data_IF_906132150770
#
_entry.id   IF_906132150770
#
_cell.length_a   1.000
_cell.length_b   1.000
_cell.length_c   1.000
_cell.angle_alpha   90.00
_cell.angle_beta   90.00
_cell.angle_gamma   90.00
#
_symmetry.space_group_name_H-M   'P 1'
#
loop_
_entity.id
_entity.type
_entity.pdbx_description
1 polymer ?
#
# COMPACT_ATOMS: atom_id res chain seq x y z
N UNK A 1 33.50 66.92 19.34
CA UNK A 1 33.24 68.04 18.49
C UNK A 1 34.74 68.58 18.11
N UNK A 2 33.99 69.37 16.70
CA UNK A 2 32.84 70.15 16.04
C UNK A 2 31.70 69.66 15.09
N UNK A 3 30.83 69.47 14.87
CA UNK A 3 29.79 70.20 15.61
C UNK A 3 29.54 71.46 14.02
N UNK A 4 28.48 71.46 13.79
CA UNK A 4 27.60 72.49 12.65
C UNK A 4 27.41 72.51 11.44
N UNK A 5 26.32 72.43 11.22
CA UNK A 5 26.26 73.04 9.13
C UNK A 5 24.50 72.58 9.11
N UNK A 6 23.40 73.09 9.97
CA UNK A 6 22.01 73.26 9.15
C UNK A 6 22.08 74.39 7.71
N UNK A 7 20.41 73.31 7.27
CA UNK A 7 19.52 74.33 6.57
C UNK A 7 18.34 73.67 5.86
N UNK A 8 17.61 73.01 5.92
CA UNK A 8 16.15 73.63 6.00
C UNK A 8 15.54 73.95 4.86
N UNK A 9 14.05 73.19 4.56
CA UNK A 9 13.33 73.89 4.43
C UNK A 9 12.32 72.48 3.78
N UNK A 10 11.16 72.83 4.34
CA UNK A 10 9.94 72.00 4.10
C UNK A 10 9.05 73.15 3.36
N UNK A 11 7.84 73.06 2.82
CA UNK A 11 6.65 72.64 3.23
C UNK A 11 6.01 72.31 1.82
N UNK A 12 4.33 71.20 2.54
CA UNK A 12 3.02 71.33 1.62
C UNK A 12 2.82 69.42 1.46
N UNK A 13 1.83 69.39 2.53
CA UNK A 13 0.71 69.61 2.65
C UNK A 13 -0.52 69.35 1.44
N UNK A 14 -0.96 68.14 1.30
CA UNK A 14 -2.37 67.96 0.95
C UNK A 14 -2.75 66.57 1.50
N UNK A 15 -4.35 66.88 2.53
CA UNK A 15 -4.92 66.08 2.75
C UNK A 15 -6.02 65.18 2.20
N UNK A 16 -5.96 63.86 1.91
CA UNK A 16 -7.52 63.51 1.73
C UNK A 16 -7.70 62.54 2.76
N UNK A 17 -9.09 62.53 2.58
CA UNK A 17 -9.50 62.01 3.64
C UNK A 17 -10.60 60.93 3.02
N UNK A 18 -11.09 59.74 4.65
CA UNK A 18 -11.34 58.58 4.48
C UNK A 18 -12.87 58.53 3.23
N UNK A 19 -13.43 57.37 2.04
CA UNK A 19 -14.51 56.59 2.09
C UNK A 19 -13.96 56.08 1.37
N UNK A 20 -14.48 54.49 1.67
CA UNK A 20 -14.99 53.71 0.64
C UNK A 20 -14.66 52.35 1.42
N UNK A 21 -15.50 51.31 2.29
CA UNK A 21 -15.59 50.08 2.34
C UNK A 21 -15.55 48.99 1.41
N UNK A 22 -15.12 48.15 0.96
CA UNK A 22 -15.61 46.97 0.17
C UNK A 22 -15.86 45.64 1.62
N UNK A 23 -17.23 45.71 1.91
CA UNK A 23 -17.96 44.23 1.15
C UNK A 23 -17.37 42.88 1.03
N UNK A 24 -18.23 42.16 2.01
CA UNK A 24 -18.11 40.77 1.87
C UNK A 24 -16.92 40.21 1.34
N UNK A 25 -16.52 38.87 1.73
CA UNK A 25 -15.73 37.87 2.01
C UNK A 25 -16.52 36.95 0.42
N UNK A 26 -15.67 36.83 -0.62
CA UNK A 26 -15.75 35.80 -1.37
C UNK A 26 -14.57 34.99 -1.52
N UNK A 27 -14.60 34.23 -0.37
CA UNK A 27 -14.26 32.31 -0.11
C UNK A 27 -14.71 31.90 -1.74
N UNK A 28 -13.00 32.06 -2.36
CA UNK A 28 -13.39 31.12 -3.26
C UNK A 28 -12.28 30.34 -3.33
N UNK A 29 -12.86 29.01 -2.10
CA UNK A 29 -12.12 28.15 -1.68
C UNK A 29 -12.21 27.46 -3.31
N UNK A 30 -11.65 25.95 -3.59
CA UNK A 30 -11.34 25.19 -4.86
C UNK A 30 -10.64 25.58 -6.08
N UNK A 31 -9.86 24.72 -6.64
CA UNK A 31 -9.42 23.39 -6.36
C UNK A 31 -7.84 23.65 -7.37
N UNK A 32 -6.70 23.24 -6.38
CA UNK A 32 -5.34 23.44 -7.37
C UNK A 32 -5.56 21.51 -7.62
N UNK A 33 -5.46 21.13 -9.01
CA UNK A 33 -5.58 19.95 -9.57
C UNK A 33 -3.97 19.45 -9.81
N UNK A 34 -3.09 18.94 -8.34
CA UNK A 34 -2.08 18.89 -8.36
C UNK A 34 -1.90 17.77 -9.73
N UNK A 35 -1.20 18.30 -10.59
CA UNK A 35 -0.30 17.63 -12.17
C UNK A 35 0.13 16.98 -12.08
N UNK A 36 0.72 15.77 -11.69
CA UNK A 36 2.18 15.46 -12.33
C UNK A 36 2.11 15.57 -14.06
N UNK A 37 3.22 16.13 -14.41
CA UNK A 37 2.68 16.01 -16.23
C UNK A 37 2.85 14.55 -16.88
N UNK A 38 2.05 14.28 -17.33
CA UNK A 38 1.71 13.47 -17.95
C UNK A 38 3.45 12.33 -18.89
N UNK A 39 3.86 13.68 -19.31
CA UNK A 39 4.88 13.76 -19.37
C UNK A 39 6.53 12.93 -19.06
N UNK A 40 6.22 13.42 -17.46
CA UNK A 40 7.35 13.04 -16.20
C UNK A 40 6.49 11.32 -15.78
N UNK A 41 5.34 11.29 -16.22
CA UNK A 41 4.91 9.85 -15.82
C UNK A 41 5.50 8.75 -16.86
N UNK A 42 5.31 9.28 -18.07
CA UNK A 42 5.89 8.53 -19.36
C UNK A 42 7.54 8.20 -19.21
N UNK A 43 8.25 8.99 -18.39
CA UNK A 43 9.47 8.59 -18.30
C UNK A 43 10.02 8.47 -17.44
N UNK A 44 9.19 7.92 -16.50
CA UNK A 44 9.79 7.58 -14.90
C UNK A 44 8.67 6.75 -14.67
N UNK A 45 8.12 5.22 -15.30
CA UNK A 45 6.81 4.64 -14.93
C UNK A 45 6.43 4.14 -14.07
N UNK A 46 7.95 3.73 -13.38
CA UNK A 46 8.18 2.62 -12.15
C UNK A 46 8.31 3.98 -10.82
N UNK A 47 7.88 5.02 -11.09
CA UNK A 47 8.63 5.65 -9.88
C UNK A 47 6.96 6.42 -9.52
N UNK A 48 5.85 6.05 -10.03
CA UNK A 48 4.74 6.78 -10.13
C UNK A 48 3.81 5.32 -9.57
N UNK A 49 3.86 4.00 -9.40
CA UNK A 49 3.10 2.91 -9.61
C UNK A 49 3.36 2.29 -7.76
N UNK A 50 3.16 3.35 -6.72
CA UNK A 50 3.53 3.32 -5.39
C UNK A 50 3.06 4.44 -4.57
N UNK A 51 2.68 4.50 -3.46
CA UNK A 51 2.38 5.34 -2.32
C UNK A 51 3.92 5.32 -1.62
N UNK A 52 4.83 4.76 -1.78
CA UNK A 52 5.81 4.71 -0.51
C UNK A 52 6.81 5.68 -1.23
N UNK A 53 6.77 6.97 -1.73
CA UNK A 53 8.03 7.51 -2.33
C UNK A 53 8.94 7.60 -1.26
N UNK A 54 10.15 8.05 -1.12
CA UNK A 54 11.14 9.03 -0.61
C UNK A 54 11.15 10.14 -0.42
N UNK A 55 11.02 11.25 1.08
CA UNK A 55 10.22 12.31 0.52
C UNK A 55 11.14 13.48 -0.50
N UNK A 56 12.54 13.12 -0.45
CA UNK A 56 13.63 13.77 -1.18
C UNK A 56 13.38 13.54 -2.95
N UNK A 57 12.50 12.21 -3.23
CA UNK A 57 12.33 11.90 -4.58
C UNK A 57 11.08 12.65 -4.96
N UNK A 58 10.30 13.12 -4.18
CA UNK A 58 9.27 14.00 -4.18
C UNK A 58 9.85 15.52 -5.55
N UNK A 59 8.94 15.86 -6.59
CA UNK A 59 8.69 16.93 -7.49
C UNK A 59 8.91 18.52 -6.05
N UNK A 60 10.14 18.98 -6.37
CA UNK A 60 10.05 20.19 -5.44
C UNK A 60 8.75 20.96 -4.86
N UNK A 61 7.95 20.94 -5.79
CA UNK A 61 6.52 21.36 -5.84
C UNK A 61 5.87 20.83 -4.78
N UNK A 62 6.02 19.50 -4.42
CA UNK A 62 5.25 18.53 -4.06
C UNK A 62 5.70 18.72 -2.39
N UNK A 63 7.22 18.70 -2.14
CA UNK A 63 8.03 18.67 -1.02
C UNK A 63 7.27 20.79 -0.30
N UNK A 64 7.11 21.43 -1.09
CA UNK A 64 6.50 22.71 -0.47
C UNK A 64 5.06 22.54 0.09
N UNK A 65 4.23 21.51 0.30
CA UNK A 65 3.04 21.41 0.55
C UNK A 65 3.04 20.18 1.50
N UNK A 66 3.61 19.23 1.26
CA UNK A 66 4.00 18.16 2.52
C UNK A 66 5.69 18.32 2.94
N UNK A 67 4.97 17.85 4.71
CA UNK A 67 6.06 17.82 5.03
C UNK A 67 6.56 15.96 5.04
N UNK A 68 8.39 16.05 5.52
CA UNK A 68 8.93 14.60 5.53
C UNK A 68 7.89 14.21 6.62
N UNK A 69 7.47 12.48 6.48
CA UNK A 69 7.02 12.02 7.17
C UNK A 69 7.91 11.07 8.49
N UNK A 70 8.22 11.45 9.30
CA UNK A 70 8.99 10.91 10.79
C UNK A 70 8.56 9.59 10.30
N UNK A 71 9.86 8.51 10.83
CA UNK A 71 9.92 7.04 10.44
C UNK A 71 8.71 6.60 11.93
N UNK A 72 8.25 7.00 12.66
CA UNK A 72 7.25 6.80 13.93
C UNK A 72 6.05 7.24 12.98
N UNK A 73 6.09 8.25 12.24
CA UNK A 73 4.17 8.50 11.68
C UNK A 73 4.46 7.84 10.84
N UNK A 74 5.22 7.51 9.51
CA UNK A 74 5.04 6.49 8.41
C UNK A 74 4.65 5.37 8.81
N UNK A 75 5.12 4.69 10.36
CA UNK A 75 4.83 3.48 10.83
C UNK A 75 3.69 3.42 11.10
N UNK A 76 3.12 4.52 12.09
CA UNK A 76 1.89 4.55 12.30
C UNK A 76 0.80 4.23 11.04
N UNK A 77 0.77 4.98 9.97
CA UNK A 77 0.50 5.14 8.77
C UNK A 77 -0.12 3.78 8.18
N UNK A 78 1.36 2.85 8.02
CA UNK A 78 1.45 2.23 7.29
C UNK A 78 0.50 0.72 8.78
N UNK A 79 0.56 0.56 9.69
CA UNK A 79 -0.22 -0.41 10.69
C UNK A 79 -1.71 0.12 10.39
N UNK A 80 -2.33 0.98 10.04
CA UNK A 80 -3.61 1.18 9.35
C UNK A 80 -4.35 0.59 8.53
N UNK A 81 -2.92 -0.36 7.23
CA UNK A 81 -3.50 -0.89 5.81
C UNK A 81 -2.84 -2.22 6.13
N UNK A 82 -2.87 -2.80 7.91
CA UNK A 82 -2.37 -4.47 8.28
C UNK A 82 -3.04 -4.75 7.57
N UNK A 83 -2.39 -6.23 6.91
CA UNK A 83 -3.83 -7.43 6.35
C UNK A 83 -4.74 -7.80 7.60
N UNK A 84 -4.53 -8.14 8.67
CA UNK A 84 -4.98 -8.45 10.14
C UNK A 84 -6.33 -7.71 10.31
N UNK A 85 -6.28 -6.01 10.04
CA UNK A 85 -7.20 -5.32 10.39
C UNK A 85 -7.92 -5.60 9.13
N UNK A 86 -7.34 -5.73 7.50
CA UNK A 86 -8.67 -5.91 6.75
C UNK A 86 -9.56 -7.28 6.29
N UNK A 87 -8.78 -8.04 7.20
CA UNK A 87 -8.90 -9.48 6.41
C UNK A 87 -9.87 -9.57 6.88
N UNK A 88 -10.88 -9.60 7.36
CA UNK A 88 -12.37 -9.88 8.02
C UNK A 88 -13.25 -9.22 6.97
N UNK A 89 -13.56 -7.39 6.66
CA UNK A 89 -13.58 -7.23 5.30
C UNK A 89 -13.62 -8.05 4.11
N UNK A 90 -12.26 -8.14 3.69
CA UNK A 90 -11.99 -9.13 2.46
C UNK A 90 -12.18 -10.60 2.12
N UNK A 91 -12.38 -11.32 3.42
CA UNK A 91 -13.01 -12.33 3.25
C UNK A 91 -14.74 -11.93 2.94
N UNK A 92 -15.41 -11.22 3.48
CA UNK A 92 -16.79 -11.11 3.55
C UNK A 92 -17.24 -10.75 1.50
N UNK A 93 -15.84 -10.10 1.06
CA UNK A 93 -15.82 -9.22 0.01
C UNK A 93 -15.64 -10.41 -1.04
N UNK A 94 -14.92 -11.41 -0.85
CA UNK A 94 -14.51 -12.42 -1.71
C UNK A 94 -14.96 -13.76 -1.76
N UNK A 95 -15.84 -14.43 -0.72
CA UNK A 95 -16.81 -15.20 -0.46
C UNK A 95 -18.37 -15.22 -1.13
N UNK A 96 -18.65 -16.39 -1.96
CA UNK A 96 -19.77 -15.97 -2.77
C UNK A 96 -21.04 -16.30 -1.57
N UNK A 97 -22.43 -15.53 -1.81
CA UNK A 97 -23.52 -15.79 -0.31
C UNK A 97 -23.66 -16.49 -0.03
N UNK A 98 -23.40 -17.62 -0.48
CA UNK A 98 -23.70 -19.33 -0.08
C UNK A 98 -22.44 -19.58 0.77
N UNK A 99 -21.51 -19.50 1.60
CA UNK A 99 -20.28 -20.20 1.57
C UNK A 99 -20.09 -19.21 3.16
N UNK A 100 -20.40 -18.08 3.61
CA UNK A 100 -20.25 -17.38 4.49
C UNK A 100 -20.10 -17.57 5.90
N UNK A 101 -19.80 -18.96 5.99
CA UNK A 101 -19.08 -19.88 8.00
C UNK A 101 -18.46 -20.19 7.49
N UNK A 102 -17.50 -20.30 6.49
CA UNK A 102 -16.28 -21.18 6.44
C UNK A 102 -15.08 -20.57 5.99
N UNK A 103 -14.09 -20.35 7.23
CA UNK A 103 -12.71 -19.11 7.07
C UNK A 103 -11.75 -20.15 6.07
N UNK A 104 -12.15 -19.28 5.00
CA UNK A 104 -11.60 -19.57 3.72
C UNK A 104 -9.69 -19.17 3.97
N UNK A 105 -9.20 -19.21 5.24
CA UNK A 105 -7.94 -18.59 5.16
C UNK A 105 -7.38 -18.81 6.67
N UNK A 106 -5.83 -19.62 7.03
CA UNK A 106 -5.61 -19.83 7.86
C UNK A 106 -4.26 -18.63 8.43
N UNK A 107 -4.79 -18.49 9.88
CA UNK A 107 -3.81 -17.08 10.47
C UNK A 107 -2.66 -17.73 11.46
N UNK A 108 -1.42 -17.62 11.07
CA UNK A 108 -0.05 -18.14 11.96
C UNK A 108 0.44 -17.02 12.32
N UNK A 109 0.05 -16.95 13.70
CA UNK A 109 0.63 -15.73 14.59
C UNK A 109 2.47 -16.04 14.45
N UNK A 110 3.19 -14.42 14.26
CA UNK A 110 4.58 -15.04 14.49
C UNK A 110 4.78 -14.17 16.05
N UNK A 111 5.41 -14.51 16.96
CA UNK A 111 5.70 -13.91 17.98
C UNK A 111 6.76 -12.69 17.93
N UNK A 112 7.02 -12.00 18.88
CA UNK A 112 8.07 -11.28 18.30
C UNK A 112 9.64 -11.93 18.66
N UNK A 113 9.63 -12.87 19.46
CA UNK A 113 11.05 -14.09 20.03
C UNK A 113 11.44 -14.70 18.43
N UNK A 114 9.86 -14.94 17.60
CA UNK A 114 9.77 -15.90 16.45
C UNK A 114 10.70 -14.97 15.28
N UNK A 115 9.45 -13.43 15.58
CA UNK A 115 10.25 -12.74 14.55
C UNK A 115 11.83 -12.03 14.53
N UNK A 116 12.23 -12.45 15.90
CA UNK A 116 13.35 -12.08 16.29
C UNK A 116 14.39 -12.88 15.49
N UNK A 117 13.53 -14.52 15.57
CA UNK A 117 15.19 -15.64 15.33
C UNK A 117 14.90 -15.59 13.61
N UNK A 118 13.61 -15.45 13.05
CA UNK A 118 13.45 -15.46 12.03
C UNK A 118 14.06 -14.12 11.07
N UNK A 119 14.04 -12.69 11.17
CA UNK A 119 15.37 -11.79 11.08
C UNK A 119 16.05 -11.65 10.19
N UNK A 120 17.70 -12.46 11.47
CA UNK A 120 19.05 -12.50 10.33
C UNK A 120 18.52 -13.56 10.16
N UNK A 121 18.07 -14.74 10.37
CA UNK A 121 17.95 -15.75 9.08
C UNK A 121 17.78 -15.03 7.78
N UNK A 122 16.19 -14.20 7.35
CA UNK A 122 16.00 -13.72 6.55
C UNK A 122 17.36 -12.71 5.79
N UNK A 123 17.96 -12.27 6.68
CA UNK A 123 19.41 -11.47 6.23
C UNK A 123 20.03 -12.39 5.21
N UNK A 124 20.25 -13.46 5.68
CA UNK A 124 20.82 -13.74 4.99
C UNK A 124 20.22 -14.55 4.21
N UNK A 125 19.21 -15.19 4.16
CA UNK A 125 18.17 -16.20 3.30
C UNK A 125 18.10 -15.07 1.98
N UNK A 126 18.02 -13.76 1.92
CA UNK A 126 17.76 -12.64 0.56
C UNK A 126 18.77 -12.59 -0.04
N UNK A 127 20.09 -12.83 0.92
CA UNK A 127 21.27 -12.73 -0.13
C UNK A 127 21.89 -14.41 -1.23
N UNK A 128 21.51 -15.28 -0.25
CA UNK A 128 21.77 -16.68 -0.85
C UNK A 128 20.72 -17.05 -1.34
N UNK A 129 19.47 -17.10 -1.46
CA UNK A 129 18.52 -17.56 -2.06
C UNK A 129 18.52 -18.75 -1.49
N UNK A 130 18.56 -19.37 -0.25
CA UNK A 130 18.40 -20.21 0.86
C UNK A 130 18.32 -19.95 2.18
N UNK A 131 17.70 -20.80 2.93
CA UNK A 131 17.32 -21.02 4.42
C UNK A 131 18.83 -21.27 4.94
N UNK A 132 19.20 -20.43 5.58
CA UNK A 132 20.32 -20.67 6.39
C UNK A 132 20.99 -21.87 7.38
N UNK A 133 22.18 -22.97 7.14
CA UNK A 133 22.40 -24.07 7.37
C UNK A 133 21.86 -23.76 9.17
N UNK A 134 22.65 -23.19 9.69
CA UNK A 134 23.21 -22.67 10.97
C UNK A 134 21.86 -22.21 11.92
N UNK A 135 21.07 -21.91 11.48
CA UNK A 135 19.43 -21.80 12.16
C UNK A 135 18.46 -22.61 11.70
N UNK A 136 18.69 -23.31 10.75
CA UNK A 136 17.26 -24.07 10.21
C UNK A 136 16.74 -25.27 11.29
N UNK A 137 17.83 -25.18 12.44
CA UNK A 137 17.29 -26.67 13.39
C UNK A 137 16.28 -25.91 14.14
N UNK A 138 17.07 -24.58 14.90
CA UNK A 138 15.85 -23.83 15.73
C UNK A 138 14.62 -23.23 14.71
N UNK A 139 14.62 -22.81 13.37
CA UNK A 139 13.49 -22.24 12.93
C UNK A 139 12.74 -23.73 12.51
N UNK A 140 12.98 -24.32 12.07
CA UNK A 140 11.95 -25.73 11.62
C UNK A 140 11.56 -26.36 13.02
N UNK A 141 12.16 -25.99 14.21
CA UNK A 141 11.45 -27.27 15.18
C UNK A 141 9.93 -25.82 15.63
N UNK A 142 10.36 -24.53 15.92
CA UNK A 142 9.22 -23.80 15.85
C UNK A 142 8.58 -23.68 14.81
N UNK A 143 8.66 -23.42 13.13
CA UNK A 143 7.79 -22.90 12.42
C UNK A 143 7.04 -23.85 11.98
N UNK A 144 7.59 -25.34 11.69
CA UNK A 144 7.26 -26.37 10.77
C UNK A 144 6.10 -27.06 11.59
N UNK A 145 5.87 -26.99 12.86
CA UNK A 145 4.96 -27.56 13.77
C UNK A 145 3.50 -26.67 13.35
N UNK A 146 4.10 -25.39 13.03
CA UNK A 146 2.63 -24.39 12.80
C UNK A 146 2.38 -24.36 11.39
N UNK A 147 3.51 -24.81 10.03
CA UNK A 147 3.20 -24.77 9.07
C UNK A 147 2.05 -26.28 8.29
N UNK A 148 3.12 -27.32 8.97
CA UNK A 148 2.87 -28.65 8.40
C UNK A 148 1.50 -28.78 8.66
N UNK A 149 0.54 -28.22 9.54
CA UNK A 149 -0.51 -29.04 9.46
C UNK A 149 -1.75 -28.70 8.33
N UNK A 150 -1.45 -27.44 7.91
CA UNK A 150 -1.88 -26.52 6.96
C UNK A 150 -1.81 -27.29 5.20
N UNK A 151 -1.09 -28.28 5.39
CA UNK A 151 -0.85 -28.67 3.80
C UNK A 151 -1.33 -30.59 4.18
N UNK A 152 -2.40 -31.01 3.65
CA UNK A 152 -2.85 -31.82 3.08
C UNK A 152 -2.32 -32.77 1.78
N UNK A 153 -1.42 -32.03 1.32
CA UNK A 153 -1.27 -32.19 -0.07
C UNK A 153 -1.75 -31.94 -1.09
N UNK A 154 -3.60 -31.51 -0.49
CA UNK A 154 -4.47 -31.19 -1.98
C UNK A 154 -4.82 -30.04 -1.58
N UNK A 155 -4.55 -28.94 -0.79
CA UNK A 155 -4.93 -27.32 -0.86
C UNK A 155 -3.21 -26.90 -1.28
N UNK A 156 -3.94 -25.81 -1.88
CA UNK A 156 -2.34 -24.45 -2.53
C UNK A 156 -2.61 -23.70 -1.82
N UNK A 157 -1.83 -22.52 -1.54
CA UNK A 157 -2.02 -21.40 -0.90
C UNK A 157 -1.14 -20.39 -1.42
N UNK A 158 -2.05 -18.47 -1.61
CA UNK A 158 -1.13 -17.43 -1.50
C UNK A 158 -0.67 -17.36 -0.34
N UNK A 159 0.66 -16.75 -0.20
CA UNK A 159 1.35 -16.77 1.08
C UNK A 159 1.92 -15.26 1.66
N UNK A 160 1.50 -14.41 2.75
CA UNK A 160 1.21 -12.74 2.65
C UNK A 160 1.62 -12.58 4.59
N UNK A 161 2.26 -11.57 4.94
CA UNK A 161 2.42 -10.72 6.16
C UNK A 161 1.23 -10.06 5.90
N UNK A 162 1.14 -9.24 7.44
CA UNK A 162 0.33 -8.02 7.42
C UNK A 162 0.73 -6.75 6.44
N UNK A 163 2.29 -6.55 6.09
CA UNK A 163 2.53 -5.59 5.50
C UNK A 163 3.22 -5.80 4.00
N UNK A 164 2.99 -7.20 3.53
CA UNK A 164 3.57 -7.56 2.03
C UNK A 164 3.42 -8.95 2.08
N UNK A 165 3.51 -9.21 0.66
CA UNK A 165 3.76 -10.75 0.11
C UNK A 165 5.01 -10.92 -0.23
N UNK A 166 6.08 -12.32 0.22
CA UNK A 166 7.07 -12.21 -0.13
C UNK A 166 7.18 -12.40 -1.79
N UNK A 167 6.66 -12.22 -2.03
CA UNK A 167 6.49 -12.25 -4.04
C UNK A 167 8.54 -12.25 -4.60
N UNK A 168 9.07 -11.76 -4.38
CA UNK A 168 10.44 -11.64 -4.75
C UNK A 168 11.03 -12.69 -4.10
N UNK A 169 11.07 -13.32 -2.82
CA UNK A 169 11.64 -14.50 -2.33
C UNK A 169 11.20 -15.59 -3.69
N UNK A 170 12.25 -16.72 -3.02
CA UNK A 170 11.76 -18.09 -3.59
C UNK A 170 10.41 -19.12 -4.05
N UNK A 171 9.95 -19.10 -4.98
CA UNK A 171 8.85 -19.70 -5.34
C UNK A 171 7.75 -18.28 -5.45
N UNK A 172 8.41 -17.18 -6.07
CA UNK A 172 7.57 -15.95 -6.24
C UNK A 172 6.17 -15.72 -5.79
N UNK A 173 4.86 -15.49 -6.66
CA UNK A 173 3.83 -15.69 -5.93
C UNK A 173 3.34 -16.74 -5.32
N UNK A 174 4.14 -18.05 -5.25
CA UNK A 174 3.06 -19.79 -5.76
C UNK A 174 2.77 -20.05 -6.15
N UNK A 175 1.77 -20.86 -6.38
CA UNK A 175 1.21 -21.65 -5.44
C UNK A 175 2.30 -22.45 -4.47
N UNK A 176 2.23 -22.25 -3.31
CA UNK A 176 2.95 -23.06 -2.03
C UNK A 176 1.89 -24.28 -1.88
N UNK A 177 2.54 -25.34 -1.97
CA UNK A 177 2.02 -26.63 -2.36
C UNK A 177 2.49 -27.23 -0.27
N UNK A 178 3.66 -27.57 0.20
CA UNK A 178 4.14 -27.47 1.55
C UNK A 178 4.37 -26.29 2.07
N UNK A 179 4.98 -26.53 3.26
CA UNK A 179 5.93 -25.90 4.66
C UNK A 179 7.07 -25.55 4.01
N UNK A 180 8.03 -26.02 3.88
CA UNK A 180 9.04 -25.93 3.48
C UNK A 180 8.82 -24.73 2.18
N UNK A 181 8.59 -25.01 0.90
CA UNK A 181 7.76 -23.65 0.52
C UNK A 181 7.73 -22.11 0.99
N UNK A 182 6.55 -22.37 1.76
CA UNK A 182 6.19 -21.50 2.84
C UNK A 182 7.54 -20.90 3.39
N UNK A 183 8.41 -21.57 3.97
CA UNK A 183 9.62 -21.36 5.26
C UNK A 183 10.40 -20.26 4.09
N UNK A 184 11.20 -20.77 2.86
CA UNK A 184 12.74 -20.83 2.29
C UNK A 184 11.76 -19.54 1.42
N UNK A 185 10.05 -19.42 1.08
CA UNK A 185 9.94 -17.65 0.55
C UNK A 185 10.14 -16.78 1.37
N UNK A 186 9.75 -16.89 2.81
CA UNK A 186 9.54 -16.56 3.38
C UNK A 186 11.17 -15.66 4.06
N UNK A 187 11.94 -16.59 4.06
CA UNK A 187 13.64 -16.76 4.15
C UNK A 187 14.28 -15.47 3.12
N UNK A 188 13.95 -16.01 2.14
CA UNK A 188 14.22 -15.27 1.36
C UNK A 188 14.18 -14.20 0.52
N UNK A 189 13.01 -13.59 0.67
CA UNK A 189 12.15 -11.97 0.39
C UNK A 189 12.77 -11.09 1.18
N UNK A 190 12.90 -9.97 0.29
CA UNK A 190 13.40 -8.90 1.06
C UNK A 190 12.11 -7.99 2.20
N UNK A 191 11.19 -7.71 1.27
CA UNK A 191 10.00 -7.61 1.59
C UNK A 191 9.77 -8.35 2.83
N UNK A 192 9.97 -9.67 2.87
CA UNK A 192 9.62 -10.23 4.16
C UNK A 192 10.75 -10.21 5.70
N UNK A 193 11.61 -9.97 5.02
CA UNK A 193 13.08 -9.20 5.83
C UNK A 193 13.05 -8.19 6.70
N UNK A 194 11.89 -6.93 5.71
CA UNK A 194 11.39 -5.62 5.78
C UNK A 194 10.46 -5.82 7.44
N UNK A 195 9.39 -6.82 6.76
CA UNK A 195 7.99 -6.69 7.82
C UNK A 195 8.74 -7.13 9.04
N UNK A 196 9.51 -8.72 9.18
CA UNK A 196 9.65 -9.08 10.18
C UNK A 196 11.11 -7.86 11.09
N UNK A 197 11.79 -7.44 10.59
CA UNK A 197 12.41 -6.31 11.25
C UNK A 197 11.80 -4.94 11.97
N UNK A 198 10.28 -4.89 11.01
CA UNK A 198 9.71 -3.83 11.94
C UNK A 198 9.03 -4.44 13.63
N UNK A 199 9.12 -5.58 13.28
CA UNK A 199 8.59 -6.25 14.96
C UNK A 199 9.82 -5.89 15.84
N UNK A 200 10.76 -5.36 15.62
CA UNK A 200 12.01 -5.10 16.88
C UNK A 200 11.58 -4.23 17.70
N UNK A 201 9.98 -3.94 17.97
CA UNK A 201 9.93 -3.28 19.17
C UNK A 201 8.39 -4.08 19.52
N UNK A 202 8.51 -5.16 19.71
CA UNK A 202 7.56 -6.15 20.34
C UNK A 202 6.43 -6.14 20.05
N UNK A 203 6.01 -5.85 18.73
CA UNK A 203 4.20 -6.20 17.94
C UNK A 203 4.02 -7.57 17.87
N UNK A 204 5.33 -8.03 17.15
CA UNK A 204 5.31 -9.48 16.09
C UNK A 204 4.60 -9.30 14.73
N UNK A 205 4.30 -10.08 14.23
CA UNK A 205 3.83 -10.31 13.02
C UNK A 205 2.76 -11.35 12.66
N UNK A 206 1.81 -11.50 11.52
CA UNK A 206 0.86 -12.75 11.45
C UNK A 206 0.80 -12.74 10.16
N UNK A 207 1.53 -14.40 9.29
CA UNK A 207 1.38 -14.61 8.78
C UNK A 207 0.02 -15.60 8.01
N UNK A 208 -0.06 -15.30 7.06
CA UNK A 208 -1.89 -15.47 6.22
C UNK A 208 -1.00 -16.39 5.38
N UNK A 209 -2.05 -17.41 5.32
CA UNK A 209 -2.34 -18.71 3.83
C UNK A 209 -3.49 -18.51 3.58
N UNK A 210 -3.81 -17.85 2.47
CA UNK A 210 -4.91 -17.68 1.38
C UNK A 210 -5.04 -19.07 0.45
N UNK A 211 -6.34 -19.58 0.20
CA UNK A 211 -6.14 -20.29 -0.69
C UNK A 211 -6.00 -20.48 -2.25
N UNK A 212 -4.97 -20.55 -2.62
CA UNK A 212 -4.95 -20.17 -4.15
C UNK A 212 -6.16 -20.49 -4.93
N UNK A 213 -6.28 -19.19 -5.77
CA UNK A 213 -6.75 -18.72 -6.97
C UNK A 213 -6.21 -18.97 -8.21
N UNK A 214 -6.91 -19.94 -8.66
CA UNK A 214 -6.35 -19.78 -10.02
C UNK A 214 -7.23 -18.90 -11.25
N UNK A 215 -8.03 -19.02 -10.50
CA UNK A 215 -8.91 -17.73 -11.21
C UNK A 215 -8.43 -16.38 -11.16
N UNK A 216 -7.78 -15.89 -10.51
CA UNK A 216 -7.14 -14.41 -11.11
C UNK A 216 -5.83 -14.40 -12.26
N UNK A 217 -5.84 -13.46 -12.79
CA UNK A 217 -5.08 -13.04 -13.96
C UNK A 217 -4.37 -11.54 -12.96
N UNK A 218 -2.81 -11.95 -13.21
CA UNK A 218 -2.23 -10.88 -12.49
C UNK A 218 -2.49 -9.60 -13.49
N UNK A 219 -2.56 -9.76 -15.14
CA UNK A 219 -2.57 -8.97 -16.11
C UNK A 219 -3.96 -8.19 -16.18
N UNK A 220 -4.85 -8.44 -14.99
CA UNK A 220 -6.26 -7.72 -14.46
C UNK A 220 -5.55 -7.33 -13.08
N UNK A 221 -4.87 -7.45 -12.54
CA UNK A 221 -4.81 -6.46 -11.55
C UNK A 221 -4.65 -5.06 -11.38
N UNK A 222 -5.57 -4.00 -10.79
CA UNK A 222 -5.39 -2.91 -10.65
C UNK A 222 -5.11 -2.22 -9.75
N UNK A 223 -4.28 -1.18 -9.56
CA UNK A 223 -4.01 -0.13 -8.27
C UNK A 223 -4.90 0.83 -8.11
N UNK A 224 -6.34 1.44 -7.27
CA UNK A 224 -6.89 2.12 -7.06
C UNK A 224 -6.12 3.07 -5.89
N UNK A 225 -5.88 4.59 -6.27
CA UNK A 225 -5.31 5.33 -4.92
C UNK A 225 -6.36 6.54 -5.02
N UNK A 226 -6.50 6.15 -3.50
CA UNK A 226 -7.60 7.22 -2.73
C UNK A 226 -7.07 7.63 -1.58
N UNK A 227 -6.83 8.93 -2.72
CA UNK A 227 -6.67 10.07 -1.27
C UNK A 227 -7.44 9.90 0.21
N UNK A 228 -7.09 11.26 1.19
CA UNK A 228 -8.20 11.07 2.13
C UNK A 228 -9.54 11.52 1.68
N UNK A 229 -10.55 11.66 2.36
CA UNK A 229 -12.08 11.52 2.30
C UNK A 229 -12.28 10.62 1.17
N UNK A 230 -11.19 9.46 0.74
CA UNK A 230 -11.91 8.22 0.07
C UNK A 230 -12.50 8.01 -0.95
N UNK A 231 -12.41 8.72 -1.68
CA UNK A 231 -12.56 9.03 -3.36
C UNK A 231 -11.62 8.56 -4.26
N UNK A 232 -11.80 7.32 -4.66
CA UNK A 232 -10.94 7.44 -5.84
C UNK A 232 -10.13 7.95 -6.36
N UNK A 233 -9.25 8.33 -7.04
CA UNK A 233 -8.57 10.29 -7.68
C UNK A 233 -7.53 8.83 -9.14
N UNK A 234 -7.00 7.90 -9.02
CA UNK A 234 -6.47 7.43 -10.27
C UNK A 234 -6.70 6.18 -10.02
N UNK A 235 -6.55 4.72 -11.08
CA UNK A 235 -6.50 3.29 -11.67
C UNK A 235 -5.16 3.50 -12.19
N UNK A 236 -4.02 2.73 -11.85
CA UNK A 236 -3.31 1.76 -12.64
C UNK A 236 -3.78 0.98 -13.01
N UNK A 237 -2.73 0.45 -13.74
CA UNK A 237 -2.85 -1.18 -13.86
C UNK A 237 -1.55 -1.47 -13.07
N UNK A 238 -1.31 -2.85 -12.22
CA UNK A 238 -0.20 -3.51 -11.06
C UNK A 238 0.86 -4.11 -12.04
N UNK A 239 0.68 -4.70 -12.89
CA UNK A 239 1.47 -5.30 -14.13
C UNK A 239 1.80 -4.56 -15.30
N UNK A 240 3.69 -4.21 -15.39
CA UNK A 240 3.96 -4.20 -16.17
C UNK A 240 3.69 -5.16 -17.73
N UNK A 241 2.57 -4.83 -18.43
CA UNK A 241 2.38 -4.84 -19.88
C UNK A 241 4.05 -4.74 -20.43
N UNK A 242 5.09 -5.79 -20.98
CA UNK A 242 5.42 -5.16 -22.18
C UNK A 242 4.75 -5.45 -23.38
N UNK A 243 3.66 -5.08 -23.82
CA UNK A 243 2.48 -4.88 -25.04
C UNK A 243 1.64 -3.83 -24.71
N UNK A 244 2.18 -3.29 -25.89
CA UNK A 244 1.30 -1.78 -26.09
C UNK A 244 0.03 -2.02 -26.33
N UNK A 245 -0.72 -0.59 -25.49
CA UNK A 245 -1.85 -0.64 -25.33
C UNK A 245 -2.61 -0.29 -26.40
N UNK A 246 -2.50 -1.32 -27.69
CA UNK A 246 -3.62 -1.14 -28.32
C UNK A 246 -4.98 -0.79 -28.36
N UNK A 247 -5.68 0.49 -28.95
CA UNK A 247 -7.12 1.00 -28.89
C UNK A 247 -7.79 0.13 -28.34
N UNK A 248 -8.16 -1.37 -28.41
CA UNK A 248 -8.93 -2.27 -27.87
C UNK A 248 -8.54 -2.12 -26.34
N UNK A 249 -7.02 -1.75 -26.12
CA UNK A 249 -6.92 -2.53 -24.30
C UNK A 249 -7.69 -1.33 -23.46
N UNK A 250 -7.65 0.44 -24.65
CA UNK A 250 -8.25 1.48 -24.15
C UNK A 250 -10.00 0.99 -23.34
N UNK A 251 -10.44 0.54 -24.63
CA UNK A 251 -11.50 -0.13 -24.93
C UNK A 251 -11.94 -0.70 -23.41
N UNK A 252 -11.20 -2.24 -23.45
CA UNK A 252 -11.52 -3.04 -22.17
C UNK A 252 -11.37 -2.04 -20.81
N UNK A 253 -9.96 -1.63 -20.80
CA UNK A 253 -10.17 -0.46 -19.62
C UNK A 253 -11.13 0.19 -19.53
N UNK A 254 -11.91 0.69 -19.79
CA UNK A 254 -13.00 1.67 -20.07
C UNK A 254 -14.35 0.72 -19.43
N UNK A 255 -14.14 -0.01 -19.79
CA UNK A 255 -15.80 -1.64 -19.17
C UNK A 255 -15.36 -1.75 -17.89
N UNK A 256 -14.06 -2.39 -17.34
CA UNK A 256 -13.74 -2.33 -16.25
C UNK A 256 -13.80 -1.53 -15.19
N UNK A 257 -13.41 -0.25 -15.25
CA UNK A 257 -13.49 0.86 -14.53
C UNK A 257 -14.46 0.91 -12.82
N UNK A 258 -15.66 1.18 -14.04
CA UNK A 258 -17.05 1.05 -13.26
C UNK A 258 -17.08 -0.45 -12.27
N UNK A 259 -17.05 -1.48 -13.01
CA UNK A 259 -16.59 -2.79 -11.51
C UNK A 259 -15.43 -2.22 -10.81
N UNK A 260 -14.78 -2.31 -11.08
CA UNK A 260 -13.46 -1.61 -9.73
C UNK A 260 -14.02 -0.50 -9.16
N UNK A 261 -14.63 0.54 -9.88
CA UNK A 261 -15.11 1.48 -8.51
C UNK A 261 -16.35 0.69 -7.76
N UNK A 262 -17.43 -0.42 -8.30
CA UNK A 262 -17.91 -1.17 -7.45
C UNK A 262 -17.56 -1.31 -6.42
N UNK A 263 -16.47 -2.34 -6.75
CA UNK A 263 -15.77 -2.95 -5.69
C UNK A 263 -15.29 -2.38 -4.45
N UNK A 264 -15.00 -1.08 -4.45
CA UNK A 264 -14.41 -0.29 -3.72
C UNK A 264 -15.53 0.46 -3.17
N UNK A 265 -16.59 0.81 -3.58
CA UNK A 265 -17.62 1.35 -3.01
C UNK A 265 -18.19 0.04 -1.95
N UNK A 266 -18.14 -1.20 -2.29
CA UNK A 266 -18.40 -2.49 -1.50
C UNK A 266 -17.83 -2.39 -0.20
N UNK A 267 -16.84 -2.34 -0.46
CA UNK A 267 -15.31 -2.62 0.59
C UNK A 267 -15.79 -1.24 1.45
N UNK A 268 -16.02 0.15 1.30
CA UNK A 268 -16.26 1.23 1.96
C UNK A 268 -17.63 1.09 2.82
N UNK A 269 -18.40 0.26 2.44
CA UNK A 269 -19.88 0.16 2.88
C UNK A 269 -19.49 -0.90 3.86
N UNK A 270 -18.73 -1.95 3.49
CA UNK A 270 -18.49 -3.37 4.42
C UNK A 270 -17.75 -2.53 5.54
N UNK A 271 -16.60 -1.92 5.18
CA UNK A 271 -15.54 -1.39 6.73
C UNK A 271 -16.27 -0.01 7.23
N UNK A 272 -17.83 0.35 7.01
CA UNK A 272 -18.46 1.11 7.25
C UNK A 272 -19.57 0.54 8.58
N UNK A 273 -20.27 -0.88 8.12
CA UNK A 273 -20.74 -1.79 8.74
C UNK A 273 -19.75 -2.27 9.89
N UNK A 274 -18.80 -3.00 9.66
CA UNK A 274 -17.69 -3.65 10.39
C UNK A 274 -17.41 -2.59 11.44
N UNK A 275 -18.12 -0.96 11.64
CA UNK A 275 -16.91 0.38 12.25
C UNK A 275 -15.24 -0.14 12.11
N UNK A 276 -15.05 -0.37 10.76
CA UNK A 276 -13.16 -0.48 10.74
C UNK A 276 -13.31 0.97 9.89
N UNK A 277 -12.40 1.61 10.85
CA UNK A 277 -12.19 3.43 9.66
C UNK A 277 -11.29 2.92 8.60
N UNK A 278 -11.61 3.66 7.90
CA UNK A 278 -10.77 3.77 6.66
C UNK A 278 -9.78 4.51 6.95
N UNK A 279 -7.98 4.46 6.32
CA UNK A 279 -7.32 5.34 6.67
C UNK A 279 -7.16 6.74 6.47
N UNK A 280 -7.08 7.41 7.23
CA UNK A 280 -7.63 8.90 7.39
C UNK A 280 -6.71 9.44 5.75
N UNK A 281 -5.39 9.60 5.84
CA UNK A 281 -4.39 9.68 5.23
C UNK A 281 -4.74 9.06 3.97
N UNK A 282 -5.63 8.56 3.71
CA UNK A 282 -5.43 8.03 2.26
C UNK A 282 -4.73 6.32 2.19
N UNK A 283 -5.62 5.72 1.18
CA UNK A 283 -5.04 3.77 1.08
C UNK A 283 -4.80 4.23 -0.47
N UNK A 284 -3.76 2.68 -0.68
CA UNK A 284 -4.16 2.46 -1.93
C UNK A 284 -4.75 1.06 -1.76
N UNK A 285 -5.69 0.07 -2.66
CA UNK A 285 -6.41 -0.88 -2.93
C UNK A 285 -6.21 -1.45 -4.18
N UNK A 286 -5.44 -2.96 -3.95
CA UNK A 286 -5.47 -3.57 -5.41
C UNK A 286 -6.43 -4.44 -5.50
N UNK A 287 -6.85 -4.41 -6.62
CA UNK A 287 -8.15 -5.25 -7.04
C UNK A 287 -7.74 -5.79 -8.56
N UNK A 288 -8.35 -7.54 -8.33
CA UNK A 288 -8.41 -7.79 -9.48
C UNK A 288 -10.13 -7.78 -10.00
N UNK A 289 -9.96 -7.60 -11.43
CA UNK A 289 -11.27 -7.25 -11.99
C UNK A 289 -11.27 -8.36 -13.81
N UNK A 290 -12.19 -9.33 -13.54
CA UNK A 290 -12.16 -9.26 -14.58
C UNK A 290 -13.39 -9.84 -15.21
N UNK A 291 -14.11 -9.71 -16.70
CA UNK A 291 -15.49 -10.02 -16.67
C UNK A 291 -15.22 -11.58 -16.61
N UNK A 292 -16.46 -12.55 -16.70
CA UNK A 292 -16.97 -13.24 -16.32
C UNK A 292 -16.86 -14.17 -17.99
N UNK A 293 -16.20 -14.81 -18.33
CA UNK A 293 -16.77 -15.28 -20.00
C UNK A 293 -17.29 -16.09 -19.44
N UNK A 294 -18.81 -15.84 -20.60
CA UNK A 294 -19.77 -16.56 -20.92
C UNK A 294 -19.35 -17.69 -21.11
N UNK A 295 -19.52 -19.01 -19.65
CA UNK A 295 -19.62 -20.80 -20.35
C UNK A 295 -20.48 -20.77 -21.04
#
# INVERSE_FOLDING_TARGET
MPDNGLNNMSPLCTQQSPTDAPAMAEDHESTIFRAIPIAHIRSNQNLHNTNNHPYEDLPPALQAHEGPLSPSDYRAQVLQTSYSQWQPILSQLQQPPSTKDQACYVRIPLPPKLCALLAPASEVGMQTGRVPEMLREDIEDVLMPLLKPQFDGKKSYFMRLDECSPKDGVGSMGPFVDAPAVLTSLLTSVRAYKALRHTEGGAGETMHLLPWRTDINTDNEFRLFVPPHGKVRAISQYSERLLDWADDGFARLKGLVPLILAAHEELRACAQRERVPLPPHGYVLDVHASWKEKE
#
